data_IF_070538859186
#
_entry.id   IF_070538859186
#
_cell.length_a   1.000
_cell.length_b   1.000
_cell.length_c   1.000
_cell.angle_alpha   90.00
_cell.angle_beta   90.00
_cell.angle_gamma   90.00
#
_symmetry.space_group_name_H-M   'P 1'
#
loop_
_entity.id
_entity.type
_entity.pdbx_description
1 polymer ?
#
# COMPACT_ATOMS: atom_id res chain seq x y z
N UNK A 1 -4.30 -19.81 7.25
CA UNK A 1 -4.54 -18.70 6.36
C UNK A 1 -3.78 -17.30 7.06
N UNK A 2 -2.91 -17.01 6.12
CA UNK A 2 -1.56 -15.87 6.43
C UNK A 2 -2.61 -14.17 5.67
N UNK A 3 -2.27 -13.51 6.70
CA UNK A 3 -1.55 -12.35 7.04
C UNK A 3 -0.71 -11.74 6.03
N UNK A 4 -0.67 -10.63 5.16
CA UNK A 4 0.28 -10.41 4.68
C UNK A 4 0.52 -8.91 4.56
N UNK A 5 1.75 -8.38 4.72
CA UNK A 5 2.39 -6.51 4.64
C UNK A 5 3.40 -6.38 4.33
N UNK A 6 2.83 -5.44 3.13
CA UNK A 6 4.20 -5.35 2.41
C UNK A 6 3.61 -3.20 1.71
N UNK A 7 4.07 -2.43 2.55
CA UNK A 7 4.19 -0.90 2.29
C UNK A 7 3.79 -0.91 0.51
N UNK A 8 4.53 -1.39 -0.50
CA UNK A 8 4.87 -0.93 -1.52
C UNK A 8 4.03 -1.84 -3.18
N UNK A 9 3.93 -2.79 -2.47
CA UNK A 9 4.02 -4.25 -3.23
C UNK A 9 5.09 -4.62 -4.33
N UNK A 10 6.29 -4.64 -4.36
CA UNK A 10 6.75 -4.98 -5.39
C UNK A 10 6.44 -6.23 -5.83
N UNK A 11 7.18 -6.61 -7.55
CA UNK A 11 7.14 -7.61 -8.24
C UNK A 11 7.03 -9.08 -7.51
N UNK A 12 7.78 -8.95 -6.64
CA UNK A 12 8.10 -10.29 -6.37
C UNK A 12 6.69 -10.42 -4.94
N UNK A 13 6.40 -9.17 -4.52
CA UNK A 13 5.16 -9.67 -3.70
C UNK A 13 4.03 -9.45 -3.82
N UNK A 14 3.92 -9.37 -5.33
CA UNK A 14 2.66 -9.52 -6.06
C UNK A 14 2.60 -10.91 -6.65
N UNK A 15 3.65 -11.37 -6.74
CA UNK A 15 3.82 -13.10 -7.21
C UNK A 15 3.42 -13.88 -5.96
N UNK A 16 4.24 -13.48 -4.78
CA UNK A 16 3.64 -14.01 -3.54
C UNK A 16 2.08 -14.25 -3.09
N UNK A 17 1.59 -13.12 -3.10
CA UNK A 17 0.41 -12.86 -3.14
C UNK A 17 -0.49 -13.63 -4.16
N UNK A 18 -0.54 -13.92 -5.66
CA UNK A 18 -0.94 -14.45 -6.33
C UNK A 18 -1.05 -16.00 -5.72
N UNK A 19 -0.06 -16.88 -5.28
CA UNK A 19 0.55 -17.66 -5.01
C UNK A 19 -0.85 -18.19 -3.52
N UNK A 20 -0.48 -17.17 -2.65
CA UNK A 20 -1.44 -17.55 -1.26
C UNK A 20 -2.64 -17.30 -1.92
N UNK A 21 -3.33 -16.55 -2.97
CA UNK A 21 -4.52 -16.42 -3.19
C UNK A 21 -5.27 -17.40 -4.00
N UNK A 22 -4.34 -18.06 -4.27
CA UNK A 22 -4.77 -19.21 -5.98
C UNK A 22 -4.64 -20.38 -5.07
N UNK A 23 -4.28 -20.54 -3.86
CA UNK A 23 -3.90 -21.57 -2.92
C UNK A 23 -5.05 -21.48 -1.34
N UNK A 24 -5.81 -20.24 -1.77
CA UNK A 24 -7.08 -19.99 -0.38
C UNK A 24 -6.25 -19.49 0.70
N UNK A 25 -4.67 -19.74 0.70
CA UNK A 25 -3.75 -19.10 1.93
C UNK A 25 -4.05 -17.96 2.31
N UNK A 26 -4.34 -17.19 1.69
CA UNK A 26 -4.42 -15.27 1.47
C UNK A 26 -5.94 -14.95 2.45
N UNK A 27 -5.80 -14.25 3.77
CA UNK A 27 -6.37 -13.67 4.82
C UNK A 27 -6.67 -12.42 4.11
N UNK A 28 -5.74 -11.70 4.43
CA UNK A 28 -6.04 -10.15 4.56
C UNK A 28 -4.33 -9.66 3.93
N UNK A 29 -4.23 -8.46 2.90
CA UNK A 29 -3.42 -7.75 2.62
C UNK A 29 -3.52 -6.31 3.35
N UNK A 30 -2.33 -6.25 3.84
CA UNK A 30 -2.17 -4.58 3.88
C UNK A 30 -0.65 -3.66 3.50
N UNK A 31 -0.85 -2.55 2.68
CA UNK A 31 -0.06 -1.78 1.99
C UNK A 31 -0.55 -0.36 2.18
N UNK A 32 0.36 0.33 1.98
CA UNK A 32 0.41 1.55 1.40
C UNK A 32 -0.34 2.35 0.72
N UNK A 33 -0.47 2.00 -0.51
CA UNK A 33 -1.51 1.98 -1.77
C UNK A 33 -1.70 0.84 -2.42
N UNK A 34 -3.12 1.04 -2.24
CA UNK A 34 -3.75 0.01 -3.30
C UNK A 34 -4.59 0.77 -4.58
N UNK A 35 -4.36 0.86 -5.61
CA UNK A 35 -5.19 1.24 -6.80
C UNK A 35 -5.81 0.10 -7.65
N UNK A 36 -6.84 0.17 -7.28
CA UNK A 36 -7.99 -1.03 -8.05
C UNK A 36 -8.90 -0.53 -9.32
N UNK A 37 -8.70 -1.10 -10.65
CA UNK A 37 -9.64 -0.52 -11.76
C UNK A 37 -10.81 -0.01 -11.79
N UNK A 38 -11.12 1.33 -12.28
CA UNK A 38 -12.27 2.08 -11.91
C UNK A 38 -12.24 2.53 -11.05
N UNK A 39 -11.63 2.83 -10.01
CA UNK A 39 -11.06 4.40 -9.59
C UNK A 39 -10.65 5.53 -10.26
N UNK A 40 -10.65 6.57 -9.18
CA UNK A 40 -10.46 7.47 -9.67
C UNK A 40 -8.49 7.71 -9.88
N UNK A 41 -8.40 7.06 -8.61
CA UNK A 41 -6.90 6.84 -8.83
C UNK A 41 -6.23 6.37 -10.28
N UNK A 42 -6.94 5.13 -10.49
CA UNK A 42 -6.45 4.66 -11.82
C UNK A 42 -6.68 5.16 -13.24
N UNK A 43 -7.57 5.71 -13.05
CA UNK A 43 -7.89 6.71 -14.09
C UNK A 43 -6.76 7.75 -14.30
N UNK A 44 -6.63 8.55 -12.84
CA UNK A 44 -5.45 9.17 -13.21
C UNK A 44 -4.16 8.67 -13.88
N UNK A 45 -3.30 7.40 -13.22
CA UNK A 45 -2.85 6.70 -13.67
C UNK A 45 -1.87 6.41 -14.89
N UNK A 46 -3.77 6.69 -15.90
CA UNK A 46 -3.34 6.85 -17.60
C UNK A 46 -2.38 7.36 -18.23
N UNK A 47 -2.38 8.67 -17.35
CA UNK A 47 -1.74 9.96 -17.74
C UNK A 47 -0.18 9.46 -17.47
N UNK A 48 0.69 9.74 -18.79
CA UNK A 48 1.90 9.51 -18.72
C UNK A 48 3.02 10.18 -17.88
N UNK A 49 2.56 11.41 -17.47
CA UNK A 49 3.00 11.99 -15.98
C UNK A 49 2.94 11.86 -14.76
N UNK A 50 1.54 10.60 -14.65
CA UNK A 50 1.47 9.75 -13.69
C UNK A 50 1.54 8.32 -13.33
N UNK A 51 2.53 7.59 -14.25
CA UNK A 51 2.78 6.51 -14.42
C UNK A 51 3.11 5.84 -13.44
N UNK A 52 3.69 6.35 -12.20
CA UNK A 52 3.81 5.89 -10.73
C UNK A 52 2.56 5.24 -9.77
N UNK A 53 1.37 5.81 -10.07
CA UNK A 53 0.17 5.62 -10.01
C UNK A 53 -0.32 4.18 -10.43
N UNK A 54 0.57 4.37 -12.03
CA UNK A 54 0.11 2.81 -12.87
C UNK A 54 0.43 1.84 -12.05
N UNK A 55 2.11 1.93 -11.78
CA UNK A 55 2.89 0.75 -10.94
C UNK A 55 2.45 0.17 -9.69
N UNK A 56 1.54 1.00 -9.08
CA UNK A 56 0.64 0.83 -8.08
C UNK A 56 -0.16 0.07 -8.12
N UNK A 57 -0.90 0.14 -9.05
CA UNK A 57 -2.21 -0.74 -9.61
C UNK A 57 -2.12 -2.31 -9.14
N UNK A 58 -3.23 -2.57 -8.08
CA UNK A 58 -3.64 -4.04 -8.17
C UNK A 58 -4.72 -5.05 -8.89
N UNK A 59 -4.58 -5.90 -8.72
CA UNK A 59 -5.28 -7.05 -9.34
C UNK A 59 -6.58 -6.42 -8.88
N UNK A 60 -8.40 -6.43 -9.66
CA UNK A 60 -9.38 -6.05 -8.94
C UNK A 60 -10.17 -7.77 -8.36
N UNK A 61 -9.50 -8.95 -8.49
CA UNK A 61 -9.61 -9.84 -7.35
C UNK A 61 -8.97 -10.18 -5.95
N UNK A 62 -8.07 -9.31 -5.62
CA UNK A 62 -7.54 -8.38 -4.27
C UNK A 62 -8.52 -7.72 -3.57
N UNK A 63 -9.42 -7.23 -4.02
CA UNK A 63 -9.93 -5.98 -3.82
C UNK A 63 -10.59 -5.81 -2.40
N UNK A 64 -11.24 -7.18 -2.45
CA UNK A 64 -11.82 -8.14 -1.05
C UNK A 64 -11.42 -7.76 0.07
N UNK A 65 -10.08 -8.47 0.32
CA UNK A 65 -9.01 -8.82 1.17
C UNK A 65 -7.50 -7.66 1.44
N UNK A 66 -7.93 -6.60 0.47
CA UNK A 66 -6.70 -6.06 0.54
C UNK A 66 -7.28 -4.41 1.67
N UNK A 67 -6.19 -4.32 2.52
CA UNK A 67 -6.83 -2.69 3.15
C UNK A 67 -5.80 -1.92 2.76
N UNK A 68 -5.90 -0.79 2.92
CA UNK A 68 -4.66 0.07 2.60
C UNK A 68 -4.57 1.32 3.36
N UNK A 69 -3.76 2.01 3.73
CA UNK A 69 -3.81 3.62 4.11
C UNK A 69 -2.78 4.24 3.93
N UNK A 70 -3.45 4.76 2.71
CA UNK A 70 -2.37 6.12 1.53
C UNK A 70 -2.10 7.04 2.04
N UNK A 71 -2.27 8.14 3.24
CA UNK A 71 -1.85 8.73 3.62
C UNK A 71 -0.73 10.08 3.17
N UNK A 72 0.03 9.18 3.79
CA UNK A 72 1.72 9.62 4.10
C UNK A 72 2.17 8.89 2.73
N UNK A 73 1.92 7.83 1.83
CA UNK A 73 2.90 7.29 0.89
C UNK A 73 2.02 8.63 -0.89
N UNK A 74 0.77 9.23 -0.24
CA UNK A 74 0.22 9.44 -1.47
C UNK A 74 0.53 10.75 -0.98
N UNK A 75 0.91 11.94 0.30
CA UNK A 75 1.76 12.72 0.42
C UNK A 75 3.35 12.92 -0.13
N UNK A 76 3.30 11.87 0.00
CA UNK A 76 4.79 11.34 -0.86
C UNK A 76 5.03 11.40 -2.40
N UNK A 77 3.96 11.20 -3.00
CA UNK A 77 3.71 10.97 -4.06
C UNK A 77 3.71 12.70 -4.59
N UNK A 78 3.07 13.42 -3.92
CA UNK A 78 2.71 14.74 -4.71
C UNK A 78 3.45 15.66 -4.31
N UNK A 79 4.28 15.44 -3.19
CA UNK A 79 5.22 16.14 -2.60
C UNK A 79 6.44 15.98 -4.04
N UNK A 80 6.79 14.93 -3.93
CA UNK A 80 7.86 14.58 -5.10
C UNK A 80 7.23 15.15 -6.57
N UNK A 81 5.87 14.91 -6.80
CA UNK A 81 5.46 15.78 -8.47
C UNK A 81 5.56 17.18 -7.88
N UNK A 82 5.37 17.81 -6.95
CA UNK A 82 5.78 19.27 -7.18
C UNK A 82 6.84 19.57 -6.67
N UNK A 83 7.88 18.83 -6.73
CA UNK A 83 9.18 19.51 -5.79
C UNK A 83 9.33 19.68 -4.94
N UNK A 84 8.73 19.52 -3.62
CA UNK A 84 8.43 19.87 -2.41
C UNK A 84 9.85 19.11 -1.68
N UNK A 85 10.74 19.31 -2.15
CA UNK A 85 11.61 18.41 -0.99
C UNK A 85 12.22 18.29 0.09
N UNK A 86 11.79 19.59 0.59
CA UNK A 86 11.97 19.78 2.30
C UNK A 86 10.68 19.19 2.78
N UNK A 87 10.01 18.66 2.36
CA UNK A 87 8.61 17.49 2.48
C UNK A 87 9.16 15.49 2.06
N UNK A 88 10.19 15.95 1.88
CA UNK A 88 10.05 14.58 1.55
C UNK A 88 11.89 14.06 2.22
N UNK A 89 12.58 15.60 2.50
CA UNK A 89 14.01 15.40 3.67
C UNK A 89 13.96 14.29 3.72
N UNK A 90 15.41 13.11 3.94
CA UNK A 90 15.17 11.77 4.64
C UNK A 90 15.08 12.52 6.14
N UNK A 91 14.69 11.58 7.30
CA UNK A 91 14.20 11.76 8.29
C UNK A 91 13.25 12.93 8.91
N UNK A 92 13.38 14.20 8.51
CA UNK A 92 13.00 15.40 8.68
C UNK A 92 11.75 15.77 8.16
N UNK A 93 11.69 15.30 6.50
CA UNK A 93 10.45 15.97 5.89
C UNK A 93 9.03 15.08 6.67
N UNK A 94 8.11 15.71 6.22
CA UNK A 94 6.56 14.94 6.58
C UNK A 94 5.98 14.10 6.01
N UNK A 95 6.03 13.70 4.72
CA UNK A 95 6.58 12.69 3.85
C UNK A 95 7.40 12.02 3.58
N UNK A 96 8.61 11.73 3.94
CA UNK A 96 9.61 11.20 4.17
C UNK A 96 9.34 9.67 4.24
N UNK A 97 10.31 8.88 3.35
CA UNK A 97 10.06 7.37 3.74
C UNK A 97 10.39 6.63 4.83
N UNK A 98 10.73 7.26 5.43
CA UNK A 98 10.82 6.56 7.03
C UNK A 98 9.52 6.64 7.56
N UNK A 99 8.85 7.95 7.23
CA UNK A 99 7.39 8.03 8.22
C UNK A 99 6.54 7.32 7.47
N UNK A 100 6.75 7.16 6.09
CA UNK A 100 5.68 6.04 5.35
C UNK A 100 6.02 4.74 5.93
N UNK A 101 6.72 4.21 6.10
CA UNK A 101 6.88 2.77 6.96
C UNK A 101 6.56 2.73 8.00
N UNK A 102 7.10 3.56 8.64
CA UNK A 102 6.77 3.64 10.64
C UNK A 102 5.36 3.52 10.62
N UNK A 103 4.80 4.35 9.80
CA UNK A 103 2.99 5.08 9.69
C UNK A 103 2.36 3.23 9.38
N UNK A 104 3.11 2.89 8.72
CA UNK A 104 2.36 1.59 7.92
C UNK A 104 2.66 0.32 9.36
N UNK A 105 3.95 0.28 9.50
CA UNK A 105 3.72 -0.57 11.05
C UNK A 105 2.90 -0.63 12.14
N UNK A 106 2.88 1.00 12.31
CA UNK A 106 1.97 1.24 13.55
C UNK A 106 0.63 0.66 12.96
N UNK A 107 0.24 0.96 11.93
CA UNK A 107 -1.45 1.08 11.34
C UNK A 107 -1.74 -0.48 11.29
N UNK A 108 -0.82 -1.61 10.80
CA UNK A 108 -0.39 -2.48 10.60
C UNK A 108 -0.44 -3.87 12.18
N UNK A 109 0.32 -3.23 12.91
CA UNK A 109 0.38 -3.29 14.40
C UNK A 109 -1.10 -3.45 15.18
N UNK A 110 -1.40 -2.53 15.32
CA UNK A 110 -2.91 -2.15 15.59
C UNK A 110 -4.15 -2.81 15.22
N UNK A 111 -3.83 -3.20 13.75
CA UNK A 111 -4.84 -3.82 12.81
C UNK A 111 -4.86 -5.69 13.19
N UNK A 112 -3.38 -5.92 13.66
CA UNK A 112 -3.03 -7.28 14.26
C UNK A 112 -3.58 -7.52 16.04
N UNK A 113 -2.91 -6.56 16.15
CA UNK A 113 -3.79 -6.88 17.89
C UNK A 113 -5.38 -6.81 18.02
N UNK A 114 -6.08 -5.95 17.40
CA UNK A 114 -7.21 -6.02 17.07
C UNK A 114 -7.89 -7.77 16.45
N UNK A 115 -7.04 -8.32 15.24
CA UNK A 115 -7.34 -9.67 14.49
C UNK A 115 -7.49 -10.45 15.70
N UNK A 116 -6.37 -10.44 16.05
CA UNK A 116 -5.94 -11.45 17.50
C UNK A 116 -7.17 -11.72 18.50
N UNK A 117 -8.29 -10.32 18.91
CA UNK A 117 -9.17 -10.01 19.55
C UNK A 117 -10.63 -10.77 19.35
N UNK A 118 -10.23 -10.47 17.59
CA UNK A 118 -11.19 -11.42 16.86
C UNK A 118 -11.04 -12.98 16.58
N UNK A 119 -10.34 -13.06 17.39
CA UNK A 119 -10.04 -14.92 17.52
C UNK A 119 -9.04 -15.26 16.14
N UNK A 120 -8.43 -14.57 15.09
CA UNK A 120 -7.44 -14.40 14.27
C UNK A 120 -6.32 -14.84 14.95
N UNK A 121 -5.74 -15.79 15.06
CA UNK A 121 -4.26 -16.29 15.44
C UNK A 121 -3.55 -16.57 14.33
#
# INVERSE_FOLDING_TARGET
MILFSHPTLNANAKALINGLHNNNFLFKLYTCIAIFPGQLLFKLGEHPKLKDLKRRSLDRKWQSFTRSKSFYEFGRLLASKLHLDFLLTHEKGFFCIERVYQNHDKWVANKLVRAKKDGIT
#
